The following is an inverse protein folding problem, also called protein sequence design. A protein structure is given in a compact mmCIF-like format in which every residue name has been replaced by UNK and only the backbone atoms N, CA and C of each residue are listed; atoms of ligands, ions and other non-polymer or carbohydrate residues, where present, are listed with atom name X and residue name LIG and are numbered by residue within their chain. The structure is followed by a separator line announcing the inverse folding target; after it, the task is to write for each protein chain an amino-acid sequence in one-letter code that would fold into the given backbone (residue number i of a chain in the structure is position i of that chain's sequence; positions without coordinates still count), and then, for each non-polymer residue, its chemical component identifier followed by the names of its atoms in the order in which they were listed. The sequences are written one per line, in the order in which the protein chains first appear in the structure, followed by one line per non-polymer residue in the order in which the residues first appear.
data_IF_136565710932
#
_entry.id   IF_136565710932
#
_cell.length_a   1.000
_cell.length_b   1.000
_cell.length_c   1.000
_cell.angle_alpha   90.00
_cell.angle_beta   90.00
_cell.angle_gamma   90.00
#
_symmetry.space_group_name_H-M   'P 1'
#
loop_
_entity.id
_entity.type
_entity.pdbx_description
1 polymer ?
#
# COMPACT_ATOMS: atom_id res chain seq x y z
N UNK A 1 -28.11 8.03 -7.17
CA UNK A 1 -26.82 7.01 -6.90
C UNK A 1 -25.90 7.31 -5.90
N UNK A 2 -25.82 6.76 -4.66
CA UNK A 2 -25.09 6.86 -3.63
C UNK A 2 -23.74 6.60 -3.66
N UNK A 3 -22.77 7.60 -3.18
CA UNK A 3 -21.41 7.65 -3.49
C UNK A 3 -20.42 6.90 -2.74
N UNK A 4 -19.89 6.12 -3.79
CA UNK A 4 -18.97 4.68 -3.30
C UNK A 4 -18.35 4.76 -2.31
N UNK A 5 -17.74 5.81 -2.08
CA UNK A 5 -16.79 6.35 -1.10
C UNK A 5 -17.46 6.35 -0.11
N UNK A 6 -18.75 7.00 0.45
CA UNK A 6 -19.43 7.10 1.28
C UNK A 6 -19.93 5.92 1.87
N UNK A 7 -20.18 4.76 0.92
CA UNK A 7 -20.73 3.63 1.39
C UNK A 7 -19.84 2.45 1.26
N UNK A 8 -18.47 3.11 1.33
CA UNK A 8 -17.00 1.88 1.31
C UNK A 8 -16.27 2.50 2.80
N UNK A 9 -16.59 3.85 3.15
CA UNK A 9 -16.18 3.73 4.87
C UNK A 9 -17.10 4.31 5.79
N UNK A 10 -18.08 4.15 5.95
CA UNK A 10 -19.19 4.53 6.70
C UNK A 10 -19.26 4.01 7.90
N UNK A 11 -18.94 2.85 8.73
CA UNK A 11 -18.59 2.57 9.86
C UNK A 11 -17.69 2.17 9.96
N UNK A 12 -16.75 1.64 11.23
CA UNK A 12 -15.90 1.43 11.63
C UNK A 12 -15.72 -0.52 10.95
N UNK A 13 -16.83 -1.50 11.27
CA UNK A 13 -16.97 -2.50 11.09
C UNK A 13 -16.81 -2.55 9.66
N UNK A 14 -17.22 -1.86 8.04
CA UNK A 14 -17.19 -1.93 7.03
C UNK A 14 -15.59 -1.38 6.69
N UNK A 15 -15.08 -0.40 7.49
CA UNK A 15 -13.52 -0.29 7.13
C UNK A 15 -12.71 -2.11 7.65
N UNK A 16 -12.53 -2.19 8.77
CA UNK A 16 -12.55 -3.72 9.16
C UNK A 16 -12.25 -4.81 8.10
N UNK A 17 -13.84 -4.80 7.94
CA UNK A 17 -13.98 -5.65 6.85
C UNK A 17 -13.50 -5.68 5.21
N UNK A 18 -13.42 -4.56 4.84
CA UNK A 18 -12.73 -4.20 3.91
C UNK A 18 -11.02 -3.86 3.95
N UNK A 19 -10.23 -3.53 4.80
CA UNK A 19 -9.00 -3.99 5.47
C UNK A 19 -9.07 -5.57 5.07
N UNK A 20 -9.58 -6.21 5.39
CA UNK A 20 -9.44 -7.54 5.61
C UNK A 20 -9.67 -8.52 4.05
N UNK A 21 -10.20 -8.20 3.23
CA UNK A 21 -10.85 -8.70 2.04
C UNK A 21 -10.23 -8.48 0.58
N UNK A 22 -9.45 -6.95 1.24
CA UNK A 22 -8.46 -6.31 -0.44
C UNK A 22 -7.32 -6.84 -0.48
N UNK A 23 -6.80 -7.77 0.56
CA UNK A 23 -5.27 -7.97 0.61
C UNK A 23 -5.19 -9.20 0.58
N UNK A 24 -6.48 -10.52 0.35
CA UNK A 24 -6.44 -11.47 0.46
C UNK A 24 -6.48 -12.37 -0.94
N UNK A 25 -5.68 -13.45 -1.52
CA UNK A 25 -6.53 -14.37 -2.37
C UNK A 25 -7.99 -14.47 -2.56
N UNK A 26 -9.11 -15.21 -1.36
CA UNK A 26 -10.33 -15.25 -1.73
C UNK A 26 -10.36 -15.37 -0.03
N UNK A 27 -12.03 -15.51 0.11
CA UNK A 27 -12.25 -15.15 1.51
C UNK A 27 -14.21 -15.34 1.17
N UNK A 28 -14.75 -16.08 2.57
CA UNK A 28 -15.90 -16.95 3.02
C UNK A 28 -16.34 -15.62 3.47
N UNK A 29 -17.95 -15.74 3.62
CA UNK A 29 -18.61 -14.75 4.48
C UNK A 29 -18.09 -14.96 6.13
N UNK A 30 -17.65 -16.53 6.34
CA UNK A 30 -18.08 -17.19 7.73
C UNK A 30 -16.12 -16.45 8.03
N UNK A 31 -15.67 -16.79 6.84
CA UNK A 31 -13.99 -16.25 7.61
C UNK A 31 -13.72 -14.89 7.74
N UNK A 32 -14.22 -14.45 7.17
CA UNK A 32 -14.14 -12.64 7.29
C UNK A 32 -14.78 -12.43 8.47
N UNK A 33 -16.23 -13.11 9.07
CA UNK A 33 -17.09 -12.76 10.26
C UNK A 33 -16.60 -13.07 11.13
N UNK A 34 -15.20 -14.37 11.54
CA UNK A 34 -14.19 -14.54 12.70
C UNK A 34 -13.12 -14.22 12.53
N UNK A 35 -12.43 -13.59 11.61
CA UNK A 35 -11.33 -12.31 11.70
C UNK A 35 -11.64 -11.04 11.77
N UNK A 36 -13.14 -10.83 11.71
CA UNK A 36 -12.99 -8.97 12.12
C UNK A 36 -14.19 -8.63 13.14
N UNK A 37 -14.46 -10.45 13.46
CA UNK A 37 -15.88 -9.87 14.71
C UNK A 37 -17.04 -9.65 14.61
N UNK A 38 -17.07 -9.25 13.00
CA UNK A 38 -18.17 -8.18 12.32
C UNK A 38 -19.60 -9.18 12.36
N UNK A 39 -20.57 -9.37 12.36
CA UNK A 39 -21.33 -10.30 12.13
C UNK A 39 -21.83 -10.38 10.72
N UNK A 40 -21.87 -12.24 10.23
CA UNK A 40 -22.31 -12.85 9.30
C UNK A 40 -23.55 -11.67 8.19
N UNK A 41 -24.09 -11.22 8.51
CA UNK A 41 -25.26 -10.66 7.88
C UNK A 41 -24.65 -8.99 7.62
N UNK A 42 -24.36 -8.78 8.43
CA UNK A 42 -23.12 -7.12 8.20
C UNK A 42 -22.28 -7.80 7.04
N UNK A 43 -21.51 -8.35 6.95
CA UNK A 43 -20.71 -9.06 6.21
C UNK A 43 -21.06 -9.08 5.12
N UNK A 44 -21.85 -10.49 4.69
CA UNK A 44 -22.33 -10.84 3.78
C UNK A 44 -23.40 -9.68 2.97
N UNK A 45 -23.73 -8.67 3.25
CA UNK A 45 -24.89 -7.43 3.00
C UNK A 45 -23.36 -6.71 2.39
N UNK A 46 -22.51 -6.39 2.87
CA UNK A 46 -21.22 -5.61 2.71
C UNK A 46 -20.45 -6.17 1.76
N UNK A 47 -20.05 -7.28 1.40
CA UNK A 47 -19.49 -7.74 0.46
C UNK A 47 -19.94 -8.10 -0.79
N UNK A 48 -21.66 -8.13 -0.69
CA UNK A 48 -22.37 -7.96 -2.13
C UNK A 48 -22.10 -6.20 -2.76
N UNK A 49 -21.76 -5.44 -1.85
CA UNK A 49 -22.15 -4.00 -2.05
C UNK A 49 -20.81 -3.73 -2.75
N UNK A 50 -19.45 -4.37 -2.31
CA UNK A 50 -18.29 -4.47 -3.27
C UNK A 50 -18.31 -5.14 -4.17
N UNK A 51 -19.11 -6.27 -4.47
CA UNK A 51 -18.60 -6.67 -6.02
C UNK A 51 -19.93 -5.77 -6.49
N UNK A 52 -20.89 -5.03 -6.44
CA UNK A 52 -21.76 -4.53 -7.19
C UNK A 52 -20.74 -2.99 -7.40
N UNK A 53 -20.01 -2.49 -6.70
CA UNK A 53 -18.88 -1.50 -7.04
C UNK A 53 -17.76 -1.92 -7.97
N UNK A 54 -17.63 -3.14 -8.59
CA UNK A 54 -16.33 -3.49 -9.06
C UNK A 54 -15.27 -3.92 -7.99
N UNK A 55 -15.21 -4.22 -6.50
CA UNK A 55 -13.95 -4.04 -5.93
C UNK A 55 -13.72 -5.70 -5.52
N UNK A 56 -14.35 -6.57 -5.80
CA UNK A 56 -14.59 -7.98 -5.70
C UNK A 56 -15.16 -8.67 -6.44
N UNK A 57 -15.00 -9.55 -6.84
CA UNK A 57 -16.25 -10.90 -7.45
C UNK A 57 -16.57 -11.94 -6.51
N UNK A 58 -17.56 -12.37 -7.09
CA UNK A 58 -17.92 -13.51 -6.24
C UNK A 58 -18.05 -14.67 -7.16
N UNK A 59 -17.42 -15.62 -6.63
CA UNK A 59 -17.64 -17.59 -7.35
C UNK A 59 -17.53 -18.14 -6.18
N UNK A 60 -19.16 -18.78 -6.52
CA UNK A 60 -19.95 -19.65 -5.74
C UNK A 60 -20.18 -18.80 -4.03
N UNK A 61 -19.14 -19.28 -2.82
CA UNK A 61 -19.59 -18.97 -1.87
C UNK A 61 -18.23 -17.94 -1.27
N UNK A 62 -17.44 -17.80 -2.29
CA UNK A 62 -16.17 -17.37 -2.16
C UNK A 62 -15.78 -15.78 -2.95
N UNK A 63 -15.47 -14.84 -2.31
CA UNK A 63 -15.06 -13.71 -3.00
C UNK A 63 -13.62 -13.28 -2.76
N UNK A 64 -13.07 -13.06 -4.12
CA UNK A 64 -11.67 -12.36 -4.33
C UNK A 64 -11.12 -10.91 -4.57
N UNK A 65 -10.13 -9.82 -4.09
CA UNK A 65 -10.10 -8.74 -5.10
C UNK A 65 -10.85 -8.97 -6.54
N UNK A 66 -11.53 -8.19 -7.16
CA UNK A 66 -11.30 -7.84 -8.76
C UNK A 66 -10.18 -6.88 -9.03
N UNK A 67 -9.19 -7.21 -9.83
CA UNK A 67 -8.20 -6.39 -10.71
C UNK A 67 -8.63 -5.31 -11.39
N UNK A 68 -8.85 -4.14 -10.74
CA UNK A 68 -9.45 -2.97 -11.66
C UNK A 68 -8.87 -1.63 -11.38
N UNK A 69 -9.49 -0.46 -11.70
CA UNK A 69 -8.85 0.87 -11.32
C UNK A 69 -9.22 1.16 -9.52
N UNK A 70 -10.20 0.54 -9.26
CA UNK A 70 -11.30 0.82 -8.29
C UNK A 70 -9.97 0.85 -6.77
N UNK A 71 -10.18 -0.70 -7.61
CA UNK A 71 -9.31 -1.62 -6.17
C UNK A 71 -8.43 -1.47 -6.28
N UNK A 72 -7.54 -1.25 -6.62
CA UNK A 72 -5.82 -0.38 -6.67
C UNK A 72 -6.22 0.87 -5.97
N UNK A 73 -6.95 1.76 -6.49
CA UNK A 73 -7.12 3.00 -5.62
C UNK A 73 -7.50 2.82 -4.51
N UNK A 74 -8.14 1.79 -3.80
CA UNK A 74 -8.85 1.59 -2.80
C UNK A 74 -7.29 1.07 -1.84
N UNK A 75 -6.76 -0.32 -2.43
CA UNK A 75 -5.89 -0.41 -1.85
C UNK A 75 -4.80 0.40 -1.35
N UNK A 76 -4.62 1.40 -2.12
CA UNK A 76 -3.29 1.89 -2.33
C UNK A 76 -3.41 2.87 -0.94
N UNK A 77 -4.83 3.32 -1.22
CA UNK A 77 -5.39 4.29 -0.11
C UNK A 77 -5.45 3.41 1.44
N UNK A 78 -5.74 2.51 1.52
CA UNK A 78 -5.26 1.53 2.37
C UNK A 78 -4.08 1.17 2.48
N UNK A 79 -2.86 1.34 1.95
CA UNK A 79 -1.41 1.27 2.14
C UNK A 79 -1.11 2.10 2.88
N UNK A 80 -1.33 3.41 2.48
CA UNK A 80 -1.19 4.40 2.60
C UNK A 80 -1.60 5.50 4.37
N UNK A 81 -2.98 4.56 4.93
CA UNK A 81 -3.33 4.30 6.35
C UNK A 81 -2.02 3.87 7.30
N UNK A 82 -1.75 2.50 6.64
CA UNK A 82 -0.81 1.59 7.24
C UNK A 82 0.43 2.30 7.77
N UNK A 83 1.10 3.57 7.08
CA UNK A 83 2.25 3.94 7.43
C UNK A 83 2.06 5.53 8.19
N UNK A 84 2.35 5.74 9.37
CA UNK A 84 2.52 6.55 10.26
C UNK A 84 3.82 7.03 10.39
N UNK A 85 3.64 8.23 9.32
CA UNK A 85 4.68 9.13 8.91
C UNK A 85 5.11 10.18 10.14
N UNK A 86 4.35 10.43 11.05
CA UNK A 86 4.57 10.81 12.46
C UNK A 86 5.29 10.48 13.57
N UNK A 87 5.35 9.29 13.07
CA UNK A 87 6.62 8.63 14.29
C UNK A 87 7.73 8.39 13.59
N UNK A 88 7.83 8.11 12.41
CA UNK A 88 9.07 8.20 11.70
C UNK A 88 10.41 9.12 11.74
N UNK A 89 11.54 8.92 12.12
CA UNK A 89 12.67 10.03 12.16
C UNK A 89 13.36 10.01 11.16
N UNK A 90 13.29 10.91 9.74
CA UNK A 90 14.01 10.97 9.03
C UNK A 90 15.55 10.92 9.05
N UNK A 91 16.06 12.04 9.96
CA UNK A 91 17.54 12.33 9.93
C UNK A 91 17.96 13.09 9.14
N UNK A 92 18.90 12.55 8.22
CA UNK A 92 19.89 12.96 7.09
C UNK A 92 18.73 12.53 6.00
N UNK A 93 17.77 11.81 6.08
CA UNK A 93 16.83 11.57 4.92
C UNK A 93 15.99 12.76 4.01
N UNK A 94 16.00 12.94 2.50
CA UNK A 94 15.59 14.38 2.26
C UNK A 94 13.97 14.01 1.61
N UNK A 95 13.44 12.69 1.60
CA UNK A 95 12.57 12.23 0.84
C UNK A 95 12.50 10.60 1.01
N UNK A 96 10.84 10.34 1.21
CA UNK A 96 10.58 8.84 1.42
C UNK A 96 9.65 8.46 0.36
N UNK A 97 9.57 7.55 0.02
CA UNK A 97 8.42 7.08 -0.42
C UNK A 97 7.89 5.59 -1.21
N UNK A 98 6.83 5.32 -1.64
CA UNK A 98 6.27 3.87 -2.00
C UNK A 98 6.84 3.55 -2.97
N UNK A 99 7.13 2.63 -3.91
CA UNK A 99 7.37 1.87 -5.29
C UNK A 99 6.78 0.43 -5.38
N UNK A 100 6.88 0.19 -6.06
CA UNK A 100 6.29 -1.51 -6.35
C UNK A 100 5.34 -1.90 -6.26
N UNK A 101 4.41 -2.78 -5.66
CA UNK A 101 3.03 -3.68 -5.82
C UNK A 101 2.29 -2.75 -4.98
N UNK A 102 3.11 -1.80 -3.84
CA UNK A 102 2.09 -0.94 -2.81
C UNK A 102 1.52 0.43 -3.50
N UNK A 103 2.72 0.72 -3.96
CA UNK A 103 2.18 2.34 -4.68
C UNK A 103 1.33 1.81 -5.98
N UNK A 104 1.55 0.85 -6.75
CA UNK A 104 0.32 0.50 -7.42
C UNK A 104 -0.55 0.18 -6.88
N UNK A 105 -1.13 -0.29 -5.26
CA UNK A 105 -2.19 -1.02 -5.25
C UNK A 105 -2.28 -2.42 -5.51
N UNK A 106 -1.34 -3.33 -6.14
CA UNK A 106 -1.46 -4.71 -6.38
C UNK A 106 -0.95 -5.57 -5.62
N UNK A 107 -0.62 -5.06 -4.41
CA UNK A 107 0.32 -6.05 -3.47
C UNK A 107 -1.30 -6.91 -2.73
N UNK A 108 -0.71 -7.63 -2.05
CA UNK A 108 -1.15 -8.94 -1.39
C UNK A 108 -0.68 -9.22 0.24
N UNK A 109 -1.33 -10.07 0.69
CA UNK A 109 -1.16 -10.06 2.34
C UNK A 109 0.57 -10.21 2.43
N UNK A 110 1.03 -11.40 1.16
CA UNK A 110 2.55 -11.98 1.86
C UNK A 110 3.33 -10.39 1.00
N UNK A 111 3.27 -9.32 0.49
CA UNK A 111 4.20 -8.75 -0.32
C UNK A 111 4.37 -7.56 0.25
N UNK A 112 6.24 -7.87 0.21
CA UNK A 112 6.78 -6.86 0.26
C UNK A 112 6.71 -5.01 0.83
N UNK A 113 6.85 -4.28 1.34
CA UNK A 113 7.11 -2.96 1.34
C UNK A 113 8.43 -2.47 0.79
N UNK A 114 8.38 -2.03 -0.56
CA UNK A 114 9.25 -1.14 -0.80
C UNK A 114 9.35 0.10 -0.93
N UNK A 115 10.52 0.36 -0.75
CA UNK A 115 10.35 2.65 0.09
C UNK A 115 11.70 3.06 -0.93
N UNK A 116 11.47 3.74 -1.38
CA UNK A 116 12.93 4.55 -1.69
C UNK A 116 12.82 5.53 -0.32
N UNK A 117 14.27 5.67 -0.51
CA UNK A 117 14.73 7.18 0.16
C UNK A 117 15.51 7.83 -0.57
N UNK A 118 15.07 9.24 -0.80
CA UNK A 118 16.29 10.12 -1.11
C UNK A 118 17.22 10.89 0.04
N UNK A 119 18.73 10.64 -0.65
CA UNK A 119 19.15 11.49 0.60
C UNK A 119 20.65 11.94 -0.38
N UNK A 120 21.61 12.69 -0.02
CA UNK A 120 22.36 13.64 -0.58
C UNK A 120 23.81 12.47 -0.80
N UNK A 121 23.42 11.97 0.77
CA UNK A 121 25.04 10.65 0.85
C UNK A 121 24.26 9.97 1.45
N UNK A 122 25.10 8.45 1.73
CA UNK A 122 24.29 6.89 2.40
C UNK A 122 24.00 7.27 3.73
N UNK A 123 23.34 7.62 4.21
CA UNK A 123 22.56 7.82 5.62
C UNK A 123 23.36 6.22 6.53
N UNK A 124 23.77 6.69 7.46
CA UNK A 124 24.20 5.91 8.61
C UNK A 124 23.46 4.29 8.25
N UNK A 125 24.03 3.02 8.97
CA UNK A 125 23.41 1.75 8.11
C UNK A 125 22.38 1.74 10.08
N UNK A 126 22.66 2.07 11.07
CA UNK A 126 22.35 2.30 12.27
C UNK A 126 20.39 3.16 11.40
N UNK A 127 20.75 4.14 11.16
CA UNK A 127 19.25 5.09 10.69
C UNK A 127 18.69 4.24 9.54
N UNK A 128 19.18 3.54 8.97
CA UNK A 128 18.33 2.60 7.61
C UNK A 128 18.00 1.60 8.87
N UNK A 129 18.39 0.45 9.56
CA UNK A 129 18.12 -0.32 10.07
C UNK A 129 16.63 -0.17 11.54
N UNK A 130 17.03 1.12 11.72
CA UNK A 130 15.85 1.63 12.71
C UNK A 130 14.77 1.99 12.16
N UNK A 131 14.78 2.27 10.93
CA UNK A 131 13.78 3.30 9.52
C UNK A 131 13.05 1.80 9.07
N UNK A 132 13.62 1.09 8.99
CA UNK A 132 13.46 -0.37 8.36
C UNK A 132 12.28 -1.37 9.42
N UNK A 133 12.99 -1.15 10.71
CA UNK A 133 12.43 -2.14 11.82
C UNK A 133 11.06 -1.23 11.87
N UNK A 134 11.00 0.20 12.30
CA UNK A 134 10.12 0.82 12.63
C UNK A 134 8.77 0.87 11.83
N UNK A 135 9.21 0.73 10.12
CA UNK A 135 8.20 0.42 8.79
C UNK A 135 7.47 -1.20 9.15
N UNK A 136 8.42 -2.14 9.25
CA UNK A 136 8.12 -3.29 9.36
C UNK A 136 6.84 -3.42 10.66
N UNK A 137 7.16 -3.06 11.56
CA UNK A 137 6.40 -3.13 12.52
C UNK A 137 4.86 -2.42 12.18
N UNK A 138 4.91 -1.19 11.72
CA UNK A 138 3.83 -0.58 11.17
C UNK A 138 3.05 -1.47 10.14
N UNK A 139 3.92 -2.25 8.88
CA UNK A 139 3.37 -2.49 7.82
C UNK A 139 2.87 -3.91 8.01
N UNK A 140 3.57 -4.28 9.43
CA UNK A 140 2.95 -6.01 9.18
C UNK A 140 3.71 -6.86 7.95
N UNK A 141 4.72 -6.27 7.72
CA UNK A 141 5.10 -6.81 6.24
C UNK A 141 6.83 -6.58 6.00
N UNK A 142 7.73 -7.12 5.28
CA UNK A 142 8.87 -7.22 5.24
C UNK A 142 9.36 -5.59 4.12
N UNK A 143 9.88 -5.14 4.81
CA UNK A 143 10.53 -3.98 4.28
C UNK A 143 12.21 -3.66 3.73
N UNK A 144 11.70 -3.06 1.94
CA UNK A 144 12.84 -3.41 1.17
C UNK A 144 12.83 -1.37 1.26
N UNK A 145 14.54 -1.01 1.73
CA UNK A 145 14.65 0.27 1.00
C UNK A 145 15.65 0.33 0.03
N UNK A 146 15.00 0.75 -0.41
CA UNK A 146 16.03 1.57 -2.11
C UNK A 146 16.65 2.87 -1.75
N UNK A 147 17.91 3.22 -1.06
CA UNK A 147 18.52 4.37 -1.21
C UNK A 147 19.15 4.97 -2.26
N UNK A 148 18.54 6.23 -2.39
CA UNK A 148 18.90 6.82 -4.14
C UNK A 148 19.96 8.29 -3.22
N UNK A 149 20.99 8.20 -3.33
CA UNK A 149 21.82 9.07 -3.57
C UNK A 149 21.60 10.10 -5.33
N UNK A 150 22.31 11.32 -5.57
CA UNK A 150 22.36 11.55 -6.78
C UNK A 150 23.56 11.11 -7.31
N UNK A 151 24.18 10.60 -7.48
CA UNK A 151 25.11 9.81 -7.89
C UNK A 151 24.83 7.80 -8.44
N UNK A 152 23.58 7.58 -7.59
CA UNK A 152 22.86 6.40 -8.01
C UNK A 152 21.54 6.65 -8.60
N UNK A 153 20.79 7.85 -8.55
CA UNK A 153 19.92 8.14 -9.50
C UNK A 153 20.58 8.53 -10.80
N UNK A 154 21.56 8.93 -10.95
CA UNK A 154 22.32 9.67 -12.32
C UNK A 154 22.88 8.18 -12.85
N UNK A 155 23.18 7.06 -12.20
CA UNK A 155 23.29 5.74 -12.74
C UNK A 155 22.54 5.16 -12.87
N UNK A 156 21.24 4.80 -12.26
CA UNK A 156 19.83 4.12 -12.68
C UNK A 156 19.38 4.45 -14.27
N UNK A 157 19.67 5.77 -14.18
CA UNK A 157 19.02 5.95 -15.35
C UNK A 157 19.94 5.85 -17.14
N UNK A 158 20.76 5.52 -16.78
CA UNK A 158 22.15 5.10 -17.58
C UNK A 158 21.93 3.37 -17.62
N UNK A 159 22.10 2.91 -16.56
CA UNK A 159 22.65 1.40 -16.58
C UNK A 159 20.97 0.43 -16.40
N UNK A 160 19.96 1.02 -15.87
CA UNK A 160 18.71 0.71 -15.63
C UNK A 160 17.58 1.74 -15.91
N UNK A 161 17.29 2.04 -17.37
CA UNK A 161 16.55 2.96 -17.75
C UNK A 161 15.12 2.22 -17.49
N UNK A 162 14.67 1.55 -17.52
CA UNK A 162 13.13 0.62 -17.44
C UNK A 162 13.20 0.31 -16.14
N UNK A 163 13.91 0.32 -15.30
CA UNK A 163 13.61 0.60 -13.69
C UNK A 163 13.30 1.71 -13.37
N UNK A 164 14.01 2.53 -13.93
CA UNK A 164 13.91 3.83 -13.68
C UNK A 164 12.86 4.81 -13.64
N UNK A 165 12.54 4.62 -14.93
CA UNK A 165 11.29 5.30 -15.51
C UNK A 165 10.34 4.46 -14.93
N UNK A 166 9.65 3.46 -14.66
CA UNK A 166 9.19 2.39 -13.70
C UNK A 166 8.93 3.07 -12.30
N UNK A 167 9.97 3.44 -11.32
CA UNK A 167 10.35 3.74 -10.11
C UNK A 167 9.75 5.25 -10.46
N UNK A 168 9.71 6.29 -11.06
CA UNK A 168 9.91 7.59 -11.21
C UNK A 168 7.83 7.95 -11.69
N UNK A 169 7.49 6.84 -13.02
CA UNK A 169 6.27 7.30 -12.99
C UNK A 169 5.14 6.49 -11.91
N UNK A 170 5.74 5.33 -11.47
CA UNK A 170 4.74 5.09 -10.48
C UNK A 170 5.00 4.47 -8.76
N UNK A 171 5.76 5.46 -8.17
CA UNK A 171 6.02 5.70 -7.13
C UNK A 171 5.14 6.83 -6.61
N UNK A 172 4.81 7.07 -5.02
CA UNK A 172 3.63 7.75 -4.52
C UNK A 172 5.20 8.64 -3.06
N UNK A 173 5.18 9.48 -3.31
CA UNK A 173 6.26 10.56 -2.27
C UNK A 173 5.41 10.71 -1.06
N UNK A 174 5.62 9.57 0.12
CA UNK A 174 4.79 10.25 1.30
C UNK A 174 5.29 11.56 2.07
N UNK A 175 6.82 11.37 2.32
CA UNK A 175 7.43 12.99 3.01
C UNK A 175 8.53 13.00 2.58
N UNK A 176 9.11 14.51 2.53
CA UNK A 176 10.05 15.49 1.73
C UNK A 176 9.71 15.47 0.21
N UNK A 177 11.48 15.81 -0.32
CA UNK A 177 11.17 15.62 -1.35
C UNK A 177 11.05 14.74 -2.33
N UNK A 178 10.48 14.39 -3.53
CA UNK A 178 10.16 13.52 -4.54
C UNK A 178 11.34 13.21 -5.01
N UNK A 179 11.23 12.00 -6.15
CA UNK A 179 11.91 11.57 -6.95
C UNK A 179 12.92 12.41 -7.63
N UNK A 180 11.89 13.33 -8.58
CA UNK A 180 12.00 14.13 -9.26
C UNK A 180 11.44 15.39 -9.22
N UNK A 181 12.16 16.26 -9.23
CA UNK A 181 10.97 17.49 -9.38
C UNK A 181 10.53 18.01 -11.05
N UNK A 182 8.85 17.58 -10.92
CA UNK A 182 8.56 18.54 -12.12
C UNK A 182 8.77 19.12 -12.69
N UNK A 183 9.54 19.31 -13.76
CA UNK A 183 9.89 20.55 -14.70
C UNK A 183 8.65 21.50 -15.18
#
# INVERSE_FOLDING_TARGET
MQCMIIELFKTEERASVLRYVMFRSSSSVAEVSRATGVTKGLVSRYLRLLVEHGLLQKEGRVYSPHDGAHSRAVKLLLNLERIDLSALSLGSVKGLGLYGSWARGTNHQESDLDLWIRADSLPPEGVLARLQKDLSLQSDSEVNLLVLTPEKLERLKIEDTPFYNSLVMSSVTLKGEPLEEYR
#
